data_IF_252031939019
#
_entry.id   IF_252031939019
#
_cell.length_a   1.000
_cell.length_b   1.000
_cell.length_c   1.000
_cell.angle_alpha   90.00
_cell.angle_beta   90.00
_cell.angle_gamma   90.00
#
_symmetry.space_group_name_H-M   'P 1'
#
loop_
_entity.id
_entity.type
_entity.pdbx_description
1 polymer ?
2 non-polymer ?
3 non-polymer ?
4 water ?
#
# COMPACT_ATOMS: atom_id res chain seq x y z
N UNK A 13 43.03 4.18 13.34
CA UNK A 13 43.13 4.18 11.88
C UNK A 13 43.69 2.87 11.37
N UNK A 14 43.96 2.78 10.07
CA UNK A 14 44.48 1.52 9.53
C UNK A 14 45.72 1.09 10.29
N UNK A 15 45.83 -0.21 10.54
CA UNK A 15 47.01 -0.72 11.23
C UNK A 15 48.23 -0.68 10.31
N UNK A 16 49.40 -0.82 10.92
CA UNK A 16 50.66 -0.58 10.21
C UNK A 16 50.93 -1.62 9.13
N UNK A 17 50.41 -2.82 9.28
CA UNK A 17 50.62 -3.86 8.29
C UNK A 17 49.66 -3.84 7.11
N UNK A 18 48.78 -2.85 7.01
CA UNK A 18 47.81 -2.83 5.92
C UNK A 18 48.46 -2.44 4.59
N UNK A 19 48.00 -3.02 3.48
CA UNK A 19 48.49 -2.57 2.16
C UNK A 19 48.23 -1.09 1.96
N UNK A 20 49.04 -0.49 1.08
CA UNK A 20 48.77 0.87 0.67
C UNK A 20 47.37 0.94 0.08
N UNK A 21 46.61 1.96 0.46
CA UNK A 21 45.23 2.03 0.01
C UNK A 21 44.90 3.45 -0.41
N UNK A 22 44.08 3.59 -1.45
CA UNK A 22 43.53 4.87 -1.84
C UNK A 22 42.03 4.68 -1.99
N UNK A 23 41.29 5.79 -1.95
CA UNK A 23 39.84 5.69 -2.10
C UNK A 23 39.50 5.09 -3.47
N UNK A 24 40.20 5.53 -4.50
CA UNK A 24 39.91 5.02 -5.84
C UNK A 24 40.09 3.51 -5.90
N UNK A 25 41.19 2.99 -5.31
CA UNK A 25 41.44 1.55 -5.33
C UNK A 25 40.39 0.79 -4.52
N UNK A 26 40.01 1.33 -3.36
CA UNK A 26 38.97 0.67 -2.57
C UNK A 26 37.64 0.63 -3.30
N UNK A 27 37.24 1.75 -3.90
CA UNK A 27 36.01 1.77 -4.69
C UNK A 27 36.07 0.77 -5.84
N UNK A 28 37.17 0.80 -6.60
CA UNK A 28 37.28 -0.11 -7.73
C UNK A 28 37.27 -1.57 -7.29
N UNK A 29 37.86 -1.85 -6.13
CA UNK A 29 37.99 -3.20 -5.63
C UNK A 29 36.96 -3.62 -4.60
N UNK A 30 35.88 -2.85 -4.43
CA UNK A 30 35.04 -3.03 -3.24
C UNK A 30 34.41 -4.41 -3.18
N UNK A 31 34.18 -5.06 -4.32
CA UNK A 31 33.57 -6.38 -4.34
C UNK A 31 34.55 -7.52 -4.13
N UNK A 32 35.85 -7.24 -4.10
CA UNK A 32 36.85 -8.20 -3.67
C UNK A 32 36.84 -8.38 -2.16
N UNK A 33 36.13 -7.53 -1.44
CA UNK A 33 35.95 -7.70 0.01
C UNK A 33 34.57 -8.30 0.25
N UNK A 34 34.51 -9.26 1.15
CA UNK A 34 33.26 -9.93 1.40
C UNK A 34 33.34 -10.87 2.56
N UNK A 35 32.30 -11.69 2.75
CA UNK A 35 32.30 -12.63 3.90
C UNK A 35 33.48 -13.58 3.90
N UNK A 36 34.13 -13.82 2.76
CA UNK A 36 35.29 -14.70 2.75
C UNK A 36 36.58 -13.99 3.06
N UNK A 37 36.57 -12.67 3.13
CA UNK A 37 37.79 -11.93 3.44
C UNK A 37 38.20 -12.18 4.88
N UNK A 38 39.52 -12.21 5.13
CA UNK A 38 40.00 -12.30 6.50
C UNK A 38 39.74 -11.00 7.25
N UNK A 39 39.61 -11.11 8.58
CA UNK A 39 39.28 -9.95 9.40
C UNK A 39 40.27 -8.82 9.21
N UNK A 40 41.56 -9.15 9.06
CA UNK A 40 42.58 -8.11 8.91
C UNK A 40 42.32 -7.28 7.64
N UNK A 41 41.98 -7.96 6.56
CA UNK A 41 41.68 -7.31 5.27
C UNK A 41 40.48 -6.37 5.39
N UNK A 42 39.42 -6.88 6.00
CA UNK A 42 38.19 -6.09 6.18
C UNK A 42 38.46 -4.85 7.03
N UNK A 43 39.20 -5.01 8.12
CA UNK A 43 39.46 -3.86 9.00
C UNK A 43 40.40 -2.85 8.36
N UNK A 44 41.36 -3.29 7.54
CA UNK A 44 42.19 -2.34 6.82
C UNK A 44 41.33 -1.40 5.99
N UNK A 45 40.34 -1.95 5.31
CA UNK A 45 39.46 -1.17 4.45
C UNK A 45 38.49 -0.32 5.26
N UNK A 46 37.87 -0.91 6.29
CA UNK A 46 36.97 -0.14 7.16
C UNK A 46 37.70 1.02 7.83
N UNK A 47 38.90 0.75 8.36
CA UNK A 47 39.57 1.81 9.11
C UNK A 47 40.01 2.93 8.17
N UNK A 48 40.37 2.58 6.95
CA UNK A 48 40.68 3.59 5.93
C UNK A 48 39.47 4.49 5.63
N UNK A 49 38.33 3.88 5.29
CA UNK A 49 37.20 4.71 4.84
C UNK A 49 36.64 5.59 5.94
N UNK A 50 36.76 5.19 7.22
CA UNK A 50 36.28 6.09 8.25
C UNK A 50 36.95 7.45 8.17
N UNK A 51 38.20 7.49 7.75
CA UNK A 51 38.96 8.73 7.61
C UNK A 51 39.00 9.35 6.22
N UNK A 52 38.27 8.80 5.27
CA UNK A 52 38.34 9.26 3.88
C UNK A 52 37.31 10.36 3.64
N UNK A 53 37.73 11.41 2.92
CA UNK A 53 36.80 12.44 2.48
C UNK A 53 36.34 12.26 1.03
N UNK A 54 36.64 11.13 0.41
CA UNK A 54 36.18 10.84 -0.96
C UNK A 54 34.65 10.85 -1.00
N UNK A 55 34.03 11.68 -1.85
CA UNK A 55 32.55 11.79 -1.79
C UNK A 55 31.83 10.46 -1.98
N UNK A 56 32.21 9.70 -3.01
CA UNK A 56 31.60 8.39 -3.23
C UNK A 56 31.72 7.47 -2.03
N UNK A 57 32.94 7.25 -1.54
CA UNK A 57 33.11 6.34 -0.41
C UNK A 57 32.33 6.83 0.82
N UNK A 58 32.36 8.13 1.08
CA UNK A 58 31.61 8.66 2.22
C UNK A 58 30.12 8.35 2.16
N UNK A 59 29.55 8.23 0.95
CA UNK A 59 28.14 7.91 0.76
C UNK A 59 27.88 6.42 0.60
N UNK A 60 28.92 5.61 0.50
CA UNK A 60 28.81 4.20 0.18
C UNK A 60 28.33 3.38 1.37
N UNK A 61 27.74 2.23 1.05
CA UNK A 61 27.35 1.22 2.03
C UNK A 61 28.52 0.37 2.48
N UNK A 62 29.70 0.56 1.89
CA UNK A 62 30.80 -0.38 2.09
C UNK A 62 31.18 -0.50 3.56
N UNK A 63 31.34 0.63 4.25
CA UNK A 63 31.74 0.57 5.66
C UNK A 63 30.74 -0.18 6.50
N UNK A 64 29.46 0.06 6.25
CA UNK A 64 28.43 -0.64 7.00
C UNK A 64 28.42 -2.12 6.65
N UNK A 65 28.62 -2.45 5.38
CA UNK A 65 28.66 -3.85 5.00
C UNK A 65 29.83 -4.57 5.66
N UNK A 66 31.00 -3.94 5.70
CA UNK A 66 32.15 -4.55 6.32
C UNK A 66 31.87 -4.86 7.77
N UNK A 67 31.26 -3.90 8.47
CA UNK A 67 30.87 -4.13 9.85
C UNK A 67 29.94 -5.33 9.98
N UNK A 68 29.02 -5.50 9.04
CA UNK A 68 28.14 -6.68 9.14
C UNK A 68 28.93 -7.97 8.94
N UNK A 69 29.87 -7.99 7.99
CA UNK A 69 30.72 -9.16 7.83
C UNK A 69 31.45 -9.48 9.15
N UNK A 70 31.95 -8.45 9.83
CA UNK A 70 32.65 -8.69 11.08
C UNK A 70 31.67 -9.14 12.17
N UNK A 71 30.48 -8.57 12.22
CA UNK A 71 29.49 -9.00 13.20
C UNK A 71 29.14 -10.47 13.00
N UNK A 72 28.86 -10.85 11.75
CA UNK A 72 28.33 -12.18 11.49
C UNK A 72 29.32 -13.27 11.88
N UNK A 73 30.62 -12.97 11.77
CA UNK A 73 31.64 -13.97 12.04
C UNK A 73 31.92 -14.17 13.51
N UNK A 74 31.32 -13.37 14.40
CA UNK A 74 31.60 -13.42 15.83
C UNK A 74 30.45 -14.11 16.56
N UNK A 75 30.77 -15.27 17.12
CA UNK A 75 29.77 -16.08 17.81
C UNK A 75 29.40 -15.50 19.16
N UNK A 76 30.31 -14.78 19.81
CA UNK A 76 29.94 -14.16 21.09
C UNK A 76 28.90 -13.07 20.86
N UNK A 77 27.78 -13.07 21.59
CA UNK A 77 26.73 -12.08 21.28
C UNK A 77 27.15 -10.64 21.53
N UNK A 78 27.87 -10.38 22.61
CA UNK A 78 28.28 -9.01 22.89
C UNK A 78 29.26 -8.51 21.85
N UNK A 79 30.17 -9.37 21.41
CA UNK A 79 31.18 -8.95 20.42
C UNK A 79 30.51 -8.71 19.06
N UNK A 80 29.56 -9.58 18.69
CA UNK A 80 28.82 -9.39 17.46
C UNK A 80 28.03 -8.08 17.50
N UNK A 81 27.37 -7.81 18.63
CA UNK A 81 26.57 -6.59 18.73
C UNK A 81 27.45 -5.36 18.65
N UNK A 82 28.68 -5.44 19.17
CA UNK A 82 29.62 -4.32 19.11
C UNK A 82 29.93 -3.95 17.67
N UNK A 83 30.26 -4.94 16.84
CA UNK A 83 30.49 -4.65 15.43
C UNK A 83 29.23 -4.18 14.71
N UNK A 84 28.10 -4.80 15.01
CA UNK A 84 26.83 -4.34 14.44
C UNK A 84 26.56 -2.89 14.79
N UNK A 85 26.82 -2.46 16.04
CA UNK A 85 26.63 -1.05 16.38
C UNK A 85 27.54 -0.15 15.56
N UNK A 86 28.79 -0.57 15.32
CA UNK A 86 29.64 0.18 14.41
C UNK A 86 29.03 0.25 13.01
N UNK A 87 28.42 -0.83 12.53
CA UNK A 87 27.78 -0.82 11.18
C UNK A 87 26.63 0.20 11.13
N UNK A 88 25.84 0.27 12.19
CA UNK A 88 24.72 1.25 12.26
C UNK A 88 25.35 2.66 12.08
N UNK A 89 26.40 2.95 12.84
CA UNK A 89 27.11 4.28 12.81
C UNK A 89 27.60 4.56 11.37
N UNK A 90 28.19 3.56 10.72
CA UNK A 90 28.76 3.71 9.35
C UNK A 90 27.61 4.02 8.35
N UNK A 91 26.48 3.34 8.47
CA UNK A 91 25.32 3.56 7.55
C UNK A 91 24.73 4.96 7.83
N UNK A 92 24.56 5.33 9.11
CA UNK A 92 24.01 6.65 9.50
C UNK A 92 24.95 7.72 8.89
N UNK A 93 26.26 7.55 9.03
CA UNK A 93 27.27 8.48 8.46
C UNK A 93 27.04 8.60 6.94
N UNK A 94 26.86 7.47 6.26
CA UNK A 94 26.67 7.43 4.79
C UNK A 94 25.41 8.23 4.45
N UNK A 95 24.32 8.04 5.19
CA UNK A 95 23.02 8.74 4.95
C UNK A 95 23.20 10.26 5.15
N UNK A 96 23.94 10.68 6.18
CA UNK A 96 24.19 12.11 6.49
C UNK A 96 25.05 12.74 5.37
N UNK A 97 25.90 11.95 4.70
CA UNK A 97 26.83 12.45 3.63
C UNK A 97 26.13 12.39 2.27
N UNK A 98 24.85 12.00 2.17
CA UNK A 98 24.14 12.01 0.92
C UNK A 98 23.82 10.67 0.29
N UNK A 99 23.91 9.58 1.03
CA UNK A 99 23.61 8.25 0.51
C UNK A 99 22.16 7.80 0.61
N UNK A 100 21.23 8.76 0.76
CA UNK A 100 19.85 8.40 1.06
C UNK A 100 19.18 7.63 -0.07
N UNK A 101 19.57 7.85 -1.33
CA UNK A 101 18.95 7.13 -2.43
C UNK A 101 19.55 5.73 -2.66
N UNK A 102 20.59 5.34 -1.92
CA UNK A 102 21.25 4.07 -2.09
C UNK A 102 20.53 3.05 -1.21
N UNK A 103 19.77 2.16 -1.83
CA UNK A 103 19.10 1.12 -1.05
C UNK A 103 20.05 0.27 -0.21
N UNK A 104 21.28 0.08 -0.67
CA UNK A 104 22.22 -0.74 0.12
C UNK A 104 22.62 -0.06 1.42
N UNK A 105 22.66 1.26 1.48
CA UNK A 105 22.95 1.91 2.75
C UNK A 105 21.86 1.63 3.75
N UNK A 106 20.58 1.80 3.35
CA UNK A 106 19.49 1.49 4.25
C UNK A 106 19.48 0.03 4.63
N UNK A 107 19.73 -0.85 3.66
CA UNK A 107 19.79 -2.29 3.94
C UNK A 107 20.78 -2.61 5.04
N UNK A 108 22.04 -2.15 4.90
CA UNK A 108 23.03 -2.49 5.92
C UNK A 108 22.78 -1.78 7.24
N UNK A 109 22.10 -0.62 7.22
CA UNK A 109 21.70 0.05 8.49
C UNK A 109 20.72 -0.91 9.19
N UNK A 110 19.70 -1.40 8.51
CA UNK A 110 18.69 -2.28 9.11
C UNK A 110 19.28 -3.64 9.49
N UNK A 111 20.17 -4.18 8.65
CA UNK A 111 20.74 -5.48 8.96
C UNK A 111 21.62 -5.40 10.21
N UNK A 112 22.50 -4.38 10.30
CA UNK A 112 23.34 -4.21 11.48
C UNK A 112 22.50 -3.89 12.70
N UNK A 113 21.50 -3.02 12.54
CA UNK A 113 20.64 -2.68 13.66
C UNK A 113 19.94 -3.93 14.19
N UNK A 114 19.46 -4.77 13.29
CA UNK A 114 18.87 -6.03 13.72
C UNK A 114 19.82 -6.88 14.54
N UNK A 115 21.06 -7.04 14.06
CA UNK A 115 22.01 -7.84 14.83
C UNK A 115 22.31 -7.20 16.16
N UNK A 116 22.37 -5.88 16.19
CA UNK A 116 22.69 -5.20 17.43
C UNK A 116 21.62 -5.33 18.49
N UNK A 117 20.35 -5.59 18.13
CA UNK A 117 19.26 -5.57 19.09
C UNK A 117 18.55 -6.90 19.24
N UNK A 118 18.73 -7.85 18.33
CA UNK A 118 17.79 -8.96 18.29
C UNK A 118 18.01 -9.96 19.43
N UNK A 119 19.13 -9.89 20.14
CA UNK A 119 19.29 -10.73 21.30
C UNK A 119 18.84 -10.03 22.58
N UNK A 120 18.28 -8.82 22.49
CA UNK A 120 17.87 -8.05 23.67
C UNK A 120 16.45 -7.56 23.40
N UNK A 122 14.25 -5.67 25.00
CA UNK A 122 13.99 -4.27 25.22
C UNK A 122 14.50 -3.43 24.05
N UNK A 123 15.74 -3.68 23.63
CA UNK A 123 16.30 -2.92 22.51
C UNK A 123 15.57 -3.23 21.21
N UNK A 124 15.20 -4.49 21.01
CA UNK A 124 14.50 -4.84 19.78
C UNK A 124 13.18 -4.08 19.69
N UNK A 125 12.43 -4.02 20.79
CA UNK A 125 11.15 -3.30 20.77
C UNK A 125 11.38 -1.82 20.63
N UNK A 126 12.44 -1.31 21.25
CA UNK A 126 12.69 0.13 21.18
C UNK A 126 13.09 0.57 19.78
N UNK A 127 13.62 -0.32 18.98
CA UNK A 127 14.11 0.03 17.65
C UNK A 127 13.25 -0.48 16.51
N UNK A 128 12.03 -0.93 16.79
CA UNK A 128 11.20 -1.57 15.77
C UNK A 128 10.75 -0.56 14.70
N UNK A 129 10.44 0.67 15.09
CA UNK A 129 10.05 1.65 14.08
C UNK A 129 11.20 1.99 13.14
N UNK A 130 12.40 2.15 13.70
CA UNK A 130 13.60 2.48 12.92
C UNK A 130 13.90 1.30 12.00
N UNK A 131 13.91 0.06 12.50
CA UNK A 131 14.04 -1.14 11.68
C UNK A 131 13.02 -1.17 10.55
N UNK A 132 11.76 -0.88 10.86
CA UNK A 132 10.72 -0.91 9.83
C UNK A 132 10.99 0.15 8.76
N UNK A 133 11.33 1.36 9.19
CA UNK A 133 11.59 2.43 8.23
C UNK A 133 12.76 2.09 7.32
N UNK A 134 13.83 1.56 7.88
CA UNK A 134 15.03 1.31 7.08
C UNK A 134 14.85 0.08 6.20
N UNK A 135 14.16 -0.95 6.70
CA UNK A 135 13.89 -2.12 5.86
C UNK A 135 12.97 -1.76 4.70
N UNK A 136 11.93 -0.96 4.96
CA UNK A 136 11.07 -0.48 3.87
C UNK A 136 11.83 0.35 2.85
N UNK A 137 12.73 1.23 3.30
CA UNK A 137 13.51 2.02 2.36
C UNK A 137 14.37 1.12 1.47
N UNK A 138 15.01 0.10 2.07
CA UNK A 138 15.80 -0.85 1.31
C UNK A 138 14.95 -1.60 0.29
N UNK A 139 13.77 -2.07 0.71
CA UNK A 139 12.89 -2.78 -0.21
C UNK A 139 12.43 -1.87 -1.33
N UNK A 140 12.14 -0.60 -1.01
CA UNK A 140 11.74 0.31 -2.07
C UNK A 140 12.87 0.55 -3.06
N UNK A 141 14.09 0.75 -2.57
CA UNK A 141 15.18 1.25 -3.43
C UNK A 141 15.94 0.14 -4.15
N UNK A 142 16.27 -0.96 -3.46
CA UNK A 142 17.07 -2.02 -4.05
C UNK A 142 16.63 -3.38 -3.44
N UNK A 143 15.41 -3.79 -3.80
CA UNK A 143 14.90 -5.04 -3.19
C UNK A 143 15.71 -6.28 -3.52
N UNK A 144 16.43 -6.29 -4.62
CA UNK A 144 17.21 -7.46 -5.02
C UNK A 144 18.59 -7.52 -4.40
N UNK A 145 19.04 -6.45 -3.74
CA UNK A 145 20.41 -6.38 -3.25
C UNK A 145 20.70 -7.56 -2.33
N UNK A 146 21.90 -8.14 -2.48
CA UNK A 146 22.35 -9.24 -1.62
C UNK A 146 21.40 -10.43 -1.74
N UNK A 147 21.02 -10.72 -2.98
CA UNK A 147 20.10 -11.81 -3.26
C UNK A 147 18.79 -11.65 -2.51
N UNK A 148 18.24 -10.44 -2.51
CA UNK A 148 16.97 -10.23 -1.86
C UNK A 148 17.03 -9.96 -0.39
N UNK A 149 18.17 -9.50 0.10
CA UNK A 149 18.33 -9.18 1.51
C UNK A 149 17.26 -8.27 2.10
N UNK A 150 16.93 -7.19 1.40
CA UNK A 150 15.86 -6.31 1.94
C UNK A 150 14.51 -7.01 2.10
N UNK A 151 14.17 -7.92 1.21
CA UNK A 151 12.97 -8.74 1.43
C UNK A 151 13.10 -9.61 2.66
N UNK A 152 14.28 -10.20 2.87
CA UNK A 152 14.53 -10.97 4.09
C UNK A 152 14.28 -10.14 5.34
N UNK A 153 14.88 -8.96 5.43
CA UNK A 153 14.75 -8.13 6.61
C UNK A 153 13.30 -7.72 6.86
N UNK A 154 12.63 -7.20 5.83
CA UNK A 154 11.27 -6.72 6.01
C UNK A 154 10.33 -7.88 6.29
N UNK A 155 10.50 -9.00 5.59
CA UNK A 155 9.65 -10.13 5.84
C UNK A 155 9.80 -10.67 7.26
N UNK A 157 10.73 -8.99 9.83
CA UNK A 157 10.08 -8.03 10.72
C UNK A 157 8.58 -8.23 10.75
N UNK A 158 7.95 -8.48 9.60
CA UNK A 158 6.52 -8.80 9.61
C UNK A 158 6.23 -10.07 10.38
N UNK A 159 7.18 -10.99 10.41
CA UNK A 159 6.98 -12.25 11.13
C UNK A 159 7.19 -12.08 12.63
N UNK A 160 8.13 -11.21 13.02
CA UNK A 160 8.58 -11.13 14.41
C UNK A 160 8.04 -9.93 15.18
N UNK A 161 7.59 -8.87 14.51
CA UNK A 161 7.11 -7.71 15.25
C UNK A 161 5.80 -8.05 15.96
N UNK A 162 5.46 -7.30 17.02
CA UNK A 162 4.17 -7.52 17.69
C UNK A 162 3.03 -7.59 16.71
N UNK A 163 2.15 -8.57 16.89
CA UNK A 163 1.17 -8.87 15.86
C UNK A 163 0.12 -7.78 15.75
N UNK A 164 -0.31 -7.51 14.51
CA UNK A 164 -1.38 -6.57 14.26
C UNK A 164 -2.62 -6.96 15.08
N UNK A 165 -3.27 -6.00 15.72
CA UNK A 165 -3.10 -4.55 15.63
C UNK A 165 -2.11 -3.89 16.57
N UNK A 166 -1.50 -4.66 17.47
CA UNK A 166 -0.53 -4.11 18.42
C UNK A 166 0.72 -3.58 17.75
N UNK A 167 1.15 -4.18 16.66
CA UNK A 167 2.25 -3.65 15.87
C UNK A 167 2.07 -4.03 14.41
N UNK A 169 3.18 -6.69 12.92
CA UNK A 169 3.25 -8.11 12.67
C UNK A 169 2.12 -8.61 11.81
N UNK A 170 2.46 -9.32 10.73
CA UNK A 170 1.47 -9.82 9.78
C UNK A 170 2.07 -11.02 9.05
N UNK A 171 1.61 -12.22 9.39
CA UNK A 171 2.17 -13.43 8.83
C UNK A 171 1.97 -13.57 7.34
N UNK A 172 0.86 -13.02 6.82
CA UNK A 172 0.61 -13.10 5.39
C UNK A 172 1.60 -12.23 4.63
N UNK A 173 1.91 -11.04 5.15
CA UNK A 173 2.91 -10.21 4.50
C UNK A 173 4.28 -10.84 4.61
N UNK A 174 4.57 -11.47 5.76
CA UNK A 174 5.84 -12.19 5.92
C UNK A 174 5.98 -13.25 4.83
N UNK A 175 4.94 -14.06 4.67
CA UNK A 175 4.94 -15.10 3.65
C UNK A 175 5.05 -14.52 2.25
N UNK A 176 4.39 -13.38 1.99
CA UNK A 176 4.46 -12.77 0.68
C UNK A 176 5.89 -12.35 0.37
N UNK A 177 6.53 -11.64 1.30
CA UNK A 177 7.88 -11.12 1.06
C UNK A 177 8.93 -12.22 1.01
N UNK A 178 8.88 -13.17 1.95
CA UNK A 178 9.90 -14.20 1.99
C UNK A 178 9.68 -15.21 0.86
N UNK A 179 8.42 -15.47 0.47
CA UNK A 179 8.18 -16.25 -0.75
C UNK A 179 8.71 -15.57 -1.99
N UNK A 180 8.57 -14.26 -2.05
CA UNK A 180 9.11 -13.52 -3.19
C UNK A 180 10.65 -13.58 -3.20
N UNK A 181 11.29 -13.52 -2.03
CA UNK A 181 12.74 -13.69 -1.98
C UNK A 181 13.17 -15.05 -2.53
N UNK A 182 12.48 -16.12 -2.13
CA UNK A 182 12.82 -17.45 -2.61
C UNK A 182 12.59 -17.54 -4.11
N UNK A 183 11.43 -17.04 -4.58
CA UNK A 183 11.11 -17.13 -6.00
C UNK A 183 12.12 -16.36 -6.84
N UNK A 184 12.44 -15.14 -6.43
CA UNK A 184 13.26 -14.28 -7.27
C UNK A 184 14.74 -14.45 -7.05
N UNK A 185 15.15 -15.01 -5.93
CA UNK A 185 16.57 -15.15 -5.58
C UNK A 185 16.78 -16.47 -4.89
N UNK A 186 16.64 -17.56 -5.64
CA UNK A 186 16.70 -18.90 -5.03
C UNK A 186 18.09 -19.33 -4.60
N UNK A 187 19.15 -18.59 -4.94
CA UNK A 187 20.48 -18.98 -4.60
C UNK A 187 20.93 -18.71 -3.17
N UNK A 188 20.17 -17.95 -2.38
CA UNK A 188 20.63 -17.56 -1.04
C UNK A 188 20.07 -18.51 0.03
N UNK A 189 20.91 -19.07 0.89
CA UNK A 189 20.39 -20.01 1.91
C UNK A 189 19.34 -19.41 2.84
N UNK A 190 19.50 -18.15 3.23
CA UNK A 190 18.56 -17.60 4.20
C UNK A 190 17.19 -17.27 3.62
N UNK A 191 17.06 -17.08 2.30
CA UNK A 191 15.74 -16.89 1.72
C UNK A 191 14.90 -18.12 1.98
N UNK A 192 15.51 -19.30 1.79
CA UNK A 192 14.82 -20.56 2.06
C UNK A 192 14.60 -20.77 3.56
N UNK A 193 15.59 -20.47 4.38
CA UNK A 193 15.43 -20.70 5.83
C UNK A 193 14.30 -19.83 6.39
N UNK A 194 14.30 -18.56 6.02
CA UNK A 194 13.35 -17.61 6.60
C UNK A 194 11.94 -17.87 6.08
N UNK A 195 11.83 -18.22 4.81
CA UNK A 195 10.55 -18.61 4.26
C UNK A 195 10.03 -19.83 5.00
N UNK A 196 10.90 -20.81 5.25
CA UNK A 196 10.52 -22.00 5.99
C UNK A 196 10.03 -21.64 7.40
N UNK A 197 10.72 -20.72 8.07
CA UNK A 197 10.25 -20.32 9.39
C UNK A 197 8.86 -19.69 9.33
N UNK A 198 8.61 -18.84 8.33
CA UNK A 198 7.31 -18.19 8.18
C UNK A 198 6.22 -19.21 7.93
N UNK A 199 6.50 -20.17 7.04
CA UNK A 199 5.53 -21.20 6.71
C UNK A 199 5.12 -21.95 7.97
N UNK A 200 6.09 -22.32 8.79
CA UNK A 200 5.84 -23.05 10.02
C UNK A 200 5.06 -22.20 11.02
N UNK A 201 5.50 -20.95 11.23
CA UNK A 201 4.92 -20.17 12.31
C UNK A 201 3.56 -19.64 11.93
N UNK A 202 3.31 -19.38 10.65
CA UNK A 202 2.02 -18.85 10.22
C UNK A 202 1.04 -19.98 9.92
N UNK A 203 1.49 -21.08 9.29
CA UNK A 203 0.59 -22.13 8.84
C UNK A 203 0.71 -23.42 9.62
N UNK A 204 1.88 -23.72 10.19
CA UNK A 204 1.98 -24.88 11.06
C UNK A 204 2.17 -26.21 10.34
N UNK A 205 1.69 -27.26 11.01
CA UNK A 205 1.86 -28.66 10.60
C UNK A 205 1.43 -28.89 9.15
N UNK A 206 0.48 -28.12 8.66
CA UNK A 206 -0.01 -28.35 7.30
C UNK A 206 1.04 -28.01 6.25
N UNK A 207 2.06 -27.22 6.59
CA UNK A 207 3.14 -26.89 5.68
C UNK A 207 4.44 -27.64 6.01
N UNK A 208 4.39 -28.69 6.85
CA UNK A 208 5.60 -29.38 7.29
C UNK A 208 6.48 -29.83 6.13
N UNK A 209 5.88 -30.45 5.10
CA UNK A 209 6.68 -30.95 3.99
C UNK A 209 7.42 -29.80 3.29
N UNK A 210 6.70 -28.71 3.04
CA UNK A 210 7.31 -27.55 2.40
C UNK A 210 8.36 -26.91 3.30
N UNK A 211 8.06 -26.76 4.58
CA UNK A 211 9.05 -26.25 5.52
C UNK A 211 10.31 -27.09 5.44
N UNK A 212 10.15 -28.42 5.45
CA UNK A 212 11.33 -29.27 5.45
C UNK A 212 12.09 -29.17 4.13
N UNK A 213 11.38 -29.14 3.01
CA UNK A 213 12.07 -29.04 1.73
C UNK A 213 12.80 -27.70 1.61
N UNK A 214 12.21 -26.63 2.13
CA UNK A 214 12.88 -25.33 2.05
C UNK A 214 14.12 -25.29 2.94
N UNK A 216 15.91 -27.93 3.69
CA UNK A 216 16.91 -28.77 3.05
C UNK A 216 17.58 -28.02 1.90
N UNK A 217 16.81 -27.28 1.11
CA UNK A 217 17.42 -26.55 -0.01
C UNK A 217 18.36 -25.47 0.51
N UNK A 218 17.95 -24.73 1.54
CA UNK A 218 18.82 -23.74 2.12
C UNK A 218 20.11 -24.36 2.64
N UNK A 219 19.99 -25.52 3.29
CA UNK A 219 21.18 -26.17 3.83
C UNK A 219 22.13 -26.59 2.74
N UNK A 220 21.59 -27.16 1.65
CA UNK A 220 22.41 -27.55 0.50
C UNK A 220 23.17 -26.34 -0.02
N UNK A 221 22.48 -25.20 -0.17
CA UNK A 221 23.16 -24.00 -0.64
C UNK A 221 24.20 -23.52 0.38
N UNK A 222 23.86 -23.63 1.65
CA UNK A 222 24.81 -23.25 2.70
C UNK A 222 26.07 -24.11 2.61
N UNK A 223 25.89 -25.40 2.36
CA UNK A 223 27.03 -26.29 2.42
C UNK A 223 27.86 -26.23 1.14
N UNK A 224 27.22 -25.98 0.01
CA UNK A 224 27.92 -26.01 -1.28
C UNK A 224 28.43 -24.65 -1.72
N UNK A 225 27.77 -23.57 -1.31
CA UNK A 225 28.08 -22.25 -1.79
C UNK A 225 29.28 -21.69 -1.07
N UNK A 226 29.57 -20.42 -1.38
CA UNK A 226 30.76 -19.77 -0.86
C UNK A 226 30.28 -18.58 -0.01
N UNK A 227 30.01 -18.88 1.26
CA UNK A 227 29.45 -17.93 2.20
C UNK A 227 30.47 -17.52 3.25
N UNK A 228 31.72 -17.98 3.07
CA UNK A 228 32.82 -17.57 3.90
C UNK A 228 32.52 -17.74 5.34
N UNK A 229 32.86 -16.70 6.11
CA UNK A 229 32.72 -16.74 7.53
C UNK A 229 31.32 -16.42 8.01
N UNK A 230 30.36 -16.34 7.12
CA UNK A 230 28.97 -16.30 7.52
C UNK A 230 28.41 -17.68 7.80
N UNK A 231 29.12 -18.73 7.41
CA UNK A 231 28.52 -20.06 7.45
C UNK A 231 28.16 -20.47 8.88
N UNK A 232 29.01 -20.18 9.87
CA UNK A 232 28.74 -20.71 11.21
C UNK A 232 27.48 -20.09 11.83
N UNK A 233 27.32 -18.78 11.73
CA UNK A 233 26.11 -18.18 12.32
C UNK A 233 24.86 -18.64 11.56
N UNK A 234 24.93 -18.76 10.23
CA UNK A 234 23.76 -19.27 9.51
C UNK A 234 23.44 -20.73 9.91
N UNK A 235 24.47 -21.55 10.10
CA UNK A 235 24.25 -22.91 10.55
C UNK A 235 23.52 -22.94 11.88
N UNK A 236 23.86 -22.02 12.80
CA UNK A 236 23.15 -21.95 14.08
C UNK A 236 21.67 -21.61 13.87
N UNK A 237 21.39 -20.73 12.92
CA UNK A 237 20.00 -20.35 12.65
C UNK A 237 19.21 -21.52 12.05
N UNK A 238 19.84 -22.31 11.19
CA UNK A 238 19.23 -23.52 10.68
C UNK A 238 18.92 -24.49 11.83
N UNK A 239 19.86 -24.66 12.76
CA UNK A 239 19.61 -25.56 13.89
C UNK A 239 18.45 -25.06 14.72
N UNK A 240 18.35 -23.73 14.90
CA UNK A 240 17.25 -23.17 15.66
C UNK A 240 15.91 -23.60 15.08
N UNK A 241 15.78 -23.52 13.75
CA UNK A 241 14.49 -23.87 13.13
C UNK A 241 14.23 -25.36 13.25
N UNK A 242 15.27 -26.18 13.11
CA UNK A 242 15.14 -27.62 13.30
C UNK A 242 14.58 -27.90 14.68
N UNK A 243 15.05 -27.18 15.69
CA UNK A 243 14.60 -27.48 17.04
C UNK A 243 13.20 -26.95 17.27
N UNK A 244 12.88 -25.81 16.66
CA UNK A 244 11.54 -25.24 16.72
C UNK A 244 10.50 -26.17 16.13
N UNK A 245 10.79 -26.81 15.00
CA UNK A 245 9.81 -27.71 14.38
C UNK A 245 9.78 -29.05 15.08
N UNK A 246 10.69 -29.29 16.00
CA UNK A 246 10.70 -30.50 16.78
C UNK A 246 11.42 -31.67 16.16
N UNK B 17 -42.97 29.75 -1.50
CA UNK B 17 -43.74 28.50 -1.49
C UNK B 17 -43.00 27.35 -0.84
N UNK B 18 -41.78 27.62 -0.36
CA UNK B 18 -41.04 26.62 0.39
C UNK B 18 -41.55 26.56 1.82
N UNK B 19 -41.61 25.38 2.43
CA UNK B 19 -41.92 25.33 3.87
C UNK B 19 -40.93 26.15 4.68
N UNK B 20 -41.40 26.70 5.79
CA UNK B 20 -40.49 27.33 6.73
C UNK B 20 -39.44 26.34 7.19
N UNK B 21 -38.18 26.77 7.21
CA UNK B 21 -37.04 25.90 7.49
C UNK B 21 -36.16 26.57 8.53
N UNK B 22 -35.57 25.78 9.41
CA UNK B 22 -34.50 26.22 10.31
C UNK B 22 -33.37 25.21 10.12
N UNK B 23 -32.15 25.61 10.50
CA UNK B 23 -31.02 24.71 10.38
C UNK B 23 -31.23 23.45 11.21
N UNK B 24 -31.76 23.62 12.42
CA UNK B 24 -32.00 22.46 13.30
C UNK B 24 -32.95 21.46 12.64
N UNK B 25 -34.03 21.95 12.02
CA UNK B 25 -35.00 21.06 11.37
C UNK B 25 -34.42 20.37 10.15
N UNK B 26 -33.63 21.07 9.33
CA UNK B 26 -33.02 20.44 8.17
C UNK B 26 -32.02 19.36 8.59
N UNK B 27 -31.19 19.66 9.58
CA UNK B 27 -30.24 18.67 10.07
C UNK B 27 -30.96 17.44 10.63
N UNK B 28 -31.96 17.66 11.48
CA UNK B 28 -32.71 16.54 12.03
C UNK B 28 -33.43 15.76 10.94
N UNK B 29 -33.89 16.44 9.89
CA UNK B 29 -34.68 15.80 8.86
C UNK B 29 -33.92 15.39 7.62
N UNK B 30 -32.58 15.44 7.65
CA UNK B 30 -31.83 15.43 6.38
C UNK B 30 -32.03 14.15 5.60
N UNK B 31 -32.32 13.04 6.28
CA UNK B 31 -32.54 11.78 5.58
C UNK B 31 -33.96 11.63 5.06
N UNK B 32 -34.86 12.57 5.36
CA UNK B 32 -36.15 12.61 4.69
C UNK B 32 -36.03 13.14 3.26
N UNK B 33 -34.88 13.71 2.90
CA UNK B 33 -34.60 14.18 1.55
C UNK B 33 -33.77 13.10 0.87
N UNK B 34 -34.12 12.79 -0.38
CA UNK B 34 -33.42 11.77 -1.13
C UNK B 34 -33.87 11.70 -2.57
N UNK B 35 -33.45 10.64 -3.27
CA UNK B 35 -33.83 10.49 -4.68
C UNK B 35 -35.33 10.46 -4.94
N UNK B 36 -36.16 10.11 -3.95
CA UNK B 36 -37.60 10.13 -4.18
C UNK B 36 -38.23 11.49 -3.91
N UNK B 37 -37.45 12.45 -3.42
CA UNK B 37 -37.96 13.79 -3.18
C UNK B 37 -38.23 14.49 -4.51
N UNK B 38 -39.28 15.32 -4.54
CA UNK B 38 -39.57 16.16 -5.70
C UNK B 38 -38.53 17.27 -5.80
N UNK B 39 -38.31 17.75 -7.03
CA UNK B 39 -37.26 18.75 -7.27
C UNK B 39 -37.47 20.00 -6.43
N UNK B 40 -38.72 20.43 -6.31
CA UNK B 40 -39.03 21.63 -5.54
C UNK B 40 -38.63 21.44 -4.08
N UNK B 41 -38.91 20.26 -3.52
CA UNK B 41 -38.50 19.99 -2.14
C UNK B 41 -36.98 20.07 -1.97
N UNK B 42 -36.25 19.44 -2.89
CA UNK B 42 -34.80 19.44 -2.81
C UNK B 42 -34.22 20.84 -2.92
N UNK B 43 -34.76 21.66 -3.83
CA UNK B 43 -34.27 23.01 -4.05
C UNK B 43 -34.60 23.94 -2.89
N UNK B 44 -35.74 23.72 -2.22
CA UNK B 44 -36.02 24.50 -1.03
C UNK B 44 -34.93 24.30 0.01
N UNK B 45 -34.50 23.06 0.21
CA UNK B 45 -33.47 22.75 1.20
C UNK B 45 -32.10 23.24 0.77
N UNK B 46 -31.73 22.96 -0.49
CA UNK B 46 -30.46 23.43 -1.04
C UNK B 46 -30.34 24.95 -0.94
N UNK B 47 -31.40 25.66 -1.32
CA UNK B 47 -31.32 27.12 -1.32
C UNK B 47 -31.24 27.67 0.10
N UNK B 48 -31.92 27.03 1.05
CA UNK B 48 -31.73 27.39 2.46
C UNK B 48 -30.27 27.19 2.87
N UNK B 49 -29.69 26.05 2.54
CA UNK B 49 -28.31 25.79 2.93
C UNK B 49 -27.35 26.82 2.37
N UNK B 50 -27.59 27.28 1.13
CA UNK B 50 -26.73 28.28 0.53
C UNK B 50 -26.67 29.53 1.40
N UNK B 51 -27.78 29.89 2.03
CA UNK B 51 -27.80 31.08 2.85
C UNK B 51 -27.56 30.88 4.33
N UNK B 52 -27.25 29.67 4.76
CA UNK B 52 -27.16 29.34 6.16
C UNK B 52 -25.75 29.51 6.72
N UNK B 53 -25.66 30.08 7.91
CA UNK B 53 -24.41 30.16 8.63
C UNK B 53 -24.25 29.08 9.69
N UNK B 54 -25.16 28.12 9.75
CA UNK B 54 -25.08 27.07 10.75
C UNK B 54 -23.80 26.26 10.59
N UNK B 55 -22.97 26.15 11.64
CA UNK B 55 -21.66 25.49 11.44
C UNK B 55 -21.77 24.06 10.90
N UNK B 56 -22.58 23.22 11.56
CA UNK B 56 -22.77 21.85 11.12
C UNK B 56 -23.21 21.80 9.65
N UNK B 57 -24.28 22.51 9.30
CA UNK B 57 -24.76 22.45 7.93
C UNK B 57 -23.70 22.93 6.93
N UNK B 58 -22.97 24.00 7.27
CA UNK B 58 -21.94 24.52 6.37
C UNK B 58 -20.86 23.48 6.06
N UNK B 59 -20.62 22.55 6.99
CA UNK B 59 -19.64 21.48 6.84
C UNK B 59 -20.24 20.19 6.30
N UNK B 60 -21.55 20.13 6.15
CA UNK B 60 -22.28 18.93 5.78
C UNK B 60 -22.13 18.64 4.29
N UNK B 61 -22.32 17.36 3.94
CA UNK B 61 -22.41 16.91 2.56
C UNK B 61 -23.80 17.12 1.97
N UNK B 62 -24.76 17.57 2.77
CA UNK B 62 -26.15 17.57 2.33
C UNK B 62 -26.33 18.38 1.05
N UNK B 63 -25.76 19.58 0.98
CA UNK B 63 -25.94 20.39 -0.22
C UNK B 63 -25.40 19.69 -1.46
N UNK B 64 -24.24 19.05 -1.33
CA UNK B 64 -23.65 18.35 -2.45
C UNK B 64 -24.51 17.15 -2.84
N UNK B 65 -25.01 16.43 -1.84
CA UNK B 65 -25.86 15.28 -2.11
C UNK B 65 -27.12 15.68 -2.85
N UNK B 66 -27.75 16.78 -2.42
CA UNK B 66 -28.95 17.27 -3.09
C UNK B 66 -28.66 17.55 -4.54
N UNK B 67 -27.52 18.21 -4.81
CA UNK B 67 -27.15 18.50 -6.18
C UNK B 67 -26.99 17.22 -6.99
N UNK B 68 -26.48 16.17 -6.39
CA UNK B 68 -26.37 14.91 -7.11
C UNK B 68 -27.75 14.34 -7.41
N UNK B 69 -28.68 14.44 -6.46
CA UNK B 69 -30.04 13.96 -6.70
C UNK B 69 -30.64 14.69 -7.90
N UNK B 70 -30.39 16.01 -7.98
CA UNK B 70 -30.90 16.81 -9.08
C UNK B 70 -30.21 16.46 -10.39
N UNK B 71 -28.91 16.22 -10.34
CA UNK B 71 -28.19 15.81 -11.53
C UNK B 71 -28.72 14.51 -12.08
N UNK B 72 -28.83 13.50 -11.21
CA UNK B 72 -29.15 12.15 -11.67
C UNK B 72 -30.50 12.08 -12.35
N UNK B 73 -31.45 12.92 -11.94
CA UNK B 73 -32.79 12.88 -12.52
C UNK B 73 -32.90 13.59 -13.85
N UNK B 74 -31.86 14.27 -14.30
CA UNK B 74 -31.96 15.06 -15.53
C UNK B 74 -31.30 14.30 -16.68
N UNK B 75 -32.11 13.89 -17.66
CA UNK B 75 -31.60 13.09 -18.75
C UNK B 75 -30.74 13.89 -19.71
N UNK B 76 -31.02 15.16 -19.87
CA UNK B 76 -30.20 15.96 -20.78
C UNK B 76 -28.80 16.07 -20.23
N UNK B 77 -27.75 15.76 -21.03
CA UNK B 77 -26.37 15.74 -20.48
C UNK B 77 -25.88 17.07 -19.96
N UNK B 78 -26.19 18.15 -20.66
CA UNK B 78 -25.71 19.47 -20.24
C UNK B 78 -26.40 19.89 -18.94
N UNK B 79 -27.71 19.65 -18.84
CA UNK B 79 -28.43 20.05 -17.62
C UNK B 79 -27.96 19.21 -16.44
N UNK B 80 -27.72 17.93 -16.67
CA UNK B 80 -27.21 17.06 -15.60
C UNK B 80 -25.84 17.56 -15.12
N UNK B 81 -24.97 17.88 -16.08
CA UNK B 81 -23.64 18.36 -15.73
C UNK B 81 -23.72 19.69 -14.99
N UNK B 82 -24.69 20.55 -15.35
CA UNK B 82 -24.89 21.82 -14.65
C UNK B 82 -25.17 21.61 -13.16
N UNK B 83 -26.08 20.73 -12.81
CA UNK B 83 -26.33 20.47 -11.40
C UNK B 83 -25.11 19.78 -10.73
N UNK B 84 -24.47 18.85 -11.44
CA UNK B 84 -23.28 18.18 -10.92
C UNK B 84 -22.17 19.19 -10.60
N UNK B 85 -21.97 20.18 -11.47
CA UNK B 85 -21.00 21.23 -11.16
C UNK B 85 -21.40 22.00 -9.91
N UNK B 86 -22.70 22.29 -9.73
CA UNK B 86 -23.14 22.89 -8.47
C UNK B 86 -22.80 21.99 -7.28
N UNK B 87 -22.91 20.67 -7.48
CA UNK B 87 -22.60 19.75 -6.39
C UNK B 87 -21.13 19.78 -6.02
N UNK B 88 -20.25 19.91 -7.01
CA UNK B 88 -18.83 20.04 -6.72
C UNK B 88 -18.57 21.29 -5.89
N UNK B 89 -19.18 22.39 -6.29
CA UNK B 89 -19.02 23.65 -5.56
C UNK B 89 -19.53 23.52 -4.13
N UNK B 90 -20.64 22.83 -3.93
CA UNK B 90 -21.16 22.68 -2.57
C UNK B 90 -20.23 21.84 -1.72
N UNK B 91 -19.72 20.74 -2.27
CA UNK B 91 -18.79 19.91 -1.51
C UNK B 91 -17.50 20.65 -1.19
N UNK B 92 -16.92 21.33 -2.17
CA UNK B 92 -15.71 22.11 -1.91
C UNK B 92 -15.94 23.13 -0.81
N UNK B 93 -17.07 23.83 -0.85
CA UNK B 93 -17.40 24.76 0.22
C UNK B 93 -17.44 24.08 1.59
N UNK B 94 -18.03 22.89 1.66
CA UNK B 94 -18.10 22.18 2.93
C UNK B 94 -16.69 21.78 3.42
N UNK B 95 -15.82 21.40 2.51
CA UNK B 95 -14.45 21.07 2.89
C UNK B 95 -13.74 22.30 3.44
N UNK B 96 -13.92 23.44 2.78
CA UNK B 96 -13.28 24.67 3.26
C UNK B 96 -13.83 25.12 4.60
N UNK B 97 -15.07 24.76 4.95
CA UNK B 97 -15.62 25.12 6.25
C UNK B 97 -15.30 24.10 7.33
N UNK B 98 -14.49 23.09 7.03
CA UNK B 98 -14.04 22.15 8.02
C UNK B 98 -14.60 20.74 7.94
N UNK B 99 -15.21 20.36 6.83
CA UNK B 99 -15.78 19.03 6.68
C UNK B 99 -14.82 17.97 6.16
N UNK B 100 -13.50 18.19 6.28
CA UNK B 100 -12.57 17.26 5.61
C UNK B 100 -12.62 15.85 6.23
N UNK B 101 -13.00 15.72 7.50
CA UNK B 101 -13.01 14.37 8.09
C UNK B 101 -14.27 13.57 7.72
N UNK B 102 -15.25 14.20 7.07
CA UNK B 102 -16.51 13.56 6.72
C UNK B 102 -16.36 12.87 5.36
N UNK B 103 -16.32 11.53 5.37
CA UNK B 103 -16.24 10.79 4.10
C UNK B 103 -17.36 11.09 3.11
N UNK B 104 -18.54 11.43 3.61
CA UNK B 104 -19.65 11.70 2.69
C UNK B 104 -19.46 12.99 1.91
N UNK B 105 -18.74 13.97 2.45
CA UNK B 105 -18.42 15.16 1.68
C UNK B 105 -17.51 14.83 0.51
N UNK B 106 -16.45 14.05 0.77
CA UNK B 106 -15.58 13.65 -0.32
C UNK B 106 -16.31 12.78 -1.32
N UNK B 107 -17.17 11.90 -0.84
CA UNK B 107 -17.94 11.03 -1.72
C UNK B 107 -18.76 11.86 -2.70
N UNK B 108 -19.55 12.82 -2.20
CA UNK B 108 -20.41 13.59 -3.11
C UNK B 108 -19.62 14.57 -3.96
N UNK B 109 -18.45 15.01 -3.50
CA UNK B 109 -17.56 15.75 -4.39
C UNK B 109 -17.19 14.88 -5.58
N UNK B 110 -16.70 13.66 -5.31
CA UNK B 110 -16.27 12.74 -6.36
C UNK B 110 -17.44 12.31 -7.23
N UNK B 111 -18.59 12.05 -6.62
CA UNK B 111 -19.74 11.58 -7.38
C UNK B 111 -20.24 12.66 -8.34
N UNK B 112 -20.38 13.90 -7.85
CA UNK B 112 -20.77 15.01 -8.69
C UNK B 112 -19.71 15.31 -9.75
N UNK B 113 -18.43 15.30 -9.35
CA UNK B 113 -17.36 15.56 -10.29
C UNK B 113 -17.36 14.55 -11.43
N UNK B 114 -17.56 13.26 -11.12
CA UNK B 114 -17.65 12.26 -12.15
C UNK B 114 -18.78 12.54 -13.11
N UNK B 115 -19.97 12.89 -12.58
CA UNK B 115 -21.08 13.20 -13.45
C UNK B 115 -20.80 14.43 -14.29
N UNK B 116 -20.13 15.42 -13.71
CA UNK B 116 -19.90 16.66 -14.45
C UNK B 116 -18.94 16.48 -15.62
N UNK B 117 -18.09 15.45 -15.62
CA UNK B 117 -17.06 15.30 -16.64
C UNK B 117 -17.19 14.04 -17.47
N UNK B 118 -18.02 13.08 -17.05
CA UNK B 118 -17.84 11.76 -17.66
C UNK B 118 -18.33 11.71 -19.11
N UNK B 119 -19.10 12.72 -19.55
CA UNK B 119 -19.48 12.86 -20.93
C UNK B 119 -18.53 13.77 -21.73
N UNK B 120 -17.43 14.20 -21.11
CA UNK B 120 -16.47 15.14 -21.68
C UNK B 120 -15.06 14.61 -21.46
N UNK B 122 -12.03 15.45 -22.41
CA UNK B 122 -11.04 16.45 -22.00
C UNK B 122 -11.19 16.80 -20.52
N UNK B 123 -12.42 17.08 -20.09
CA UNK B 123 -12.65 17.40 -18.68
C UNK B 123 -12.38 16.20 -17.78
N UNK B 124 -12.78 15.00 -18.23
CA UNK B 124 -12.51 13.79 -17.45
C UNK B 124 -11.02 13.62 -17.20
N UNK B 125 -10.21 13.78 -18.26
CA UNK B 125 -8.77 13.60 -18.12
C UNK B 125 -8.17 14.70 -17.27
N UNK B 126 -8.69 15.92 -17.40
CA UNK B 126 -8.13 17.03 -16.64
C UNK B 126 -8.45 16.93 -15.15
N UNK B 127 -9.49 16.17 -14.79
CA UNK B 127 -9.92 16.03 -13.40
C UNK B 127 -9.58 14.68 -12.79
N UNK B 128 -8.69 13.92 -13.42
CA UNK B 128 -8.42 12.58 -12.96
C UNK B 128 -7.76 12.58 -11.60
N UNK B 129 -6.83 13.51 -11.37
CA UNK B 129 -6.16 13.54 -10.08
C UNK B 129 -7.12 13.93 -8.96
N UNK B 130 -8.02 14.89 -9.21
CA UNK B 130 -8.95 15.29 -8.16
C UNK B 130 -9.96 14.16 -7.89
N UNK B 131 -10.51 13.57 -8.95
CA UNK B 131 -11.37 12.40 -8.79
C UNK B 131 -10.68 11.30 -7.99
N UNK B 132 -9.41 11.00 -8.33
CA UNK B 132 -8.70 9.96 -7.59
C UNK B 132 -8.54 10.33 -6.13
N UNK B 133 -8.10 11.55 -5.84
CA UNK B 133 -7.89 11.96 -4.45
C UNK B 133 -9.20 11.90 -3.66
N UNK B 134 -10.27 12.40 -4.24
CA UNK B 134 -11.52 12.47 -3.49
C UNK B 134 -12.17 11.09 -3.34
N UNK B 135 -12.06 10.21 -4.32
CA UNK B 135 -12.64 8.85 -4.26
C UNK B 135 -11.87 8.06 -3.18
N UNK B 136 -10.55 8.23 -3.14
CA UNK B 136 -9.67 7.53 -2.16
C UNK B 136 -10.06 8.02 -0.75
N UNK B 137 -10.29 9.33 -0.60
CA UNK B 137 -10.66 9.95 0.71
C UNK B 137 -11.99 9.32 1.17
N UNK B 138 -12.95 9.23 0.26
CA UNK B 138 -14.27 8.63 0.57
C UNK B 138 -14.07 7.17 1.03
N UNK B 139 -13.26 6.39 0.29
CA UNK B 139 -13.06 4.93 0.60
C UNK B 139 -12.35 4.81 1.95
N UNK B 140 -11.41 5.71 2.24
CA UNK B 140 -10.63 5.68 3.51
C UNK B 140 -11.58 5.98 4.70
N UNK B 141 -12.43 7.01 4.58
CA UNK B 141 -13.22 7.54 5.71
C UNK B 141 -14.55 6.78 5.89
N UNK B 142 -15.30 6.56 4.80
CA UNK B 142 -16.65 5.96 4.86
C UNK B 142 -16.88 5.01 3.69
N UNK B 143 -16.16 3.89 3.56
CA UNK B 143 -16.30 3.02 2.37
C UNK B 143 -17.75 2.50 2.23
N UNK B 144 -18.49 2.32 3.33
CA UNK B 144 -19.82 1.73 3.28
C UNK B 144 -20.92 2.72 2.93
N UNK B 145 -20.62 4.01 2.92
CA UNK B 145 -21.65 5.02 2.73
C UNK B 145 -22.40 4.80 1.42
N UNK B 146 -23.72 5.01 1.45
CA UNK B 146 -24.57 4.84 0.26
C UNK B 146 -24.46 3.42 -0.30
N UNK B 147 -24.48 2.43 0.60
CA UNK B 147 -24.43 1.02 0.24
C UNK B 147 -23.16 0.75 -0.60
N UNK B 148 -22.04 1.32 -0.17
CA UNK B 148 -20.76 1.11 -0.85
C UNK B 148 -20.45 2.03 -2.00
N UNK B 149 -21.06 3.21 -2.05
CA UNK B 149 -20.78 4.17 -3.08
C UNK B 149 -19.32 4.54 -3.29
N UNK B 150 -18.56 4.80 -2.23
CA UNK B 150 -17.14 5.10 -2.44
C UNK B 150 -16.38 3.96 -3.10
N UNK B 151 -16.74 2.72 -2.82
CA UNK B 151 -16.14 1.60 -3.55
C UNK B 151 -16.52 1.63 -5.02
N UNK B 152 -17.79 1.93 -5.31
CA UNK B 152 -18.20 2.07 -6.72
C UNK B 152 -17.37 3.11 -7.45
N UNK B 153 -17.25 4.30 -6.85
CA UNK B 153 -16.54 5.39 -7.51
C UNK B 153 -15.07 5.03 -7.75
N UNK B 154 -14.38 4.56 -6.72
CA UNK B 154 -12.96 4.26 -6.85
C UNK B 154 -12.76 3.07 -7.80
N UNK B 155 -13.61 2.07 -7.70
CA UNK B 155 -13.46 0.92 -8.57
C UNK B 155 -13.66 1.25 -10.03
N UNK B 157 -13.18 4.23 -11.32
CA UNK B 157 -12.00 4.99 -11.69
C UNK B 157 -10.82 4.09 -12.06
N UNK B 158 -10.60 3.01 -11.28
CA UNK B 158 -9.56 2.01 -11.63
C UNK B 158 -9.88 1.31 -12.95
N UNK B 159 -11.16 1.21 -13.28
CA UNK B 159 -11.56 0.57 -14.52
C UNK B 159 -11.34 1.49 -15.72
N UNK B 160 -11.55 2.80 -15.55
CA UNK B 160 -11.65 3.75 -16.64
C UNK B 160 -10.44 4.67 -16.81
N UNK B 161 -9.63 4.87 -15.78
CA UNK B 161 -8.50 5.77 -15.92
C UNK B 161 -7.49 5.14 -16.90
N UNK B 162 -6.61 5.96 -17.50
CA UNK B 162 -5.58 5.40 -18.40
C UNK B 162 -4.84 4.26 -17.70
N UNK B 163 -4.62 3.18 -18.44
CA UNK B 163 -4.10 1.97 -17.83
C UNK B 163 -2.65 2.14 -17.40
N UNK B 164 -2.33 1.54 -16.26
CA UNK B 164 -0.99 1.54 -15.72
C UNK B 164 -0.05 1.00 -16.80
N UNK B 165 1.10 1.63 -17.05
CA UNK B 165 1.71 2.72 -16.29
C UNK B 165 1.39 4.15 -16.68
N UNK B 166 0.58 4.35 -17.72
CA UNK B 166 0.23 5.69 -18.16
C UNK B 166 -0.64 6.41 -17.14
N UNK B 167 -1.47 5.69 -16.39
CA UNK B 167 -2.22 6.27 -15.29
C UNK B 167 -2.52 5.25 -14.22
N UNK B 169 -5.07 3.36 -13.95
CA UNK B 169 -5.88 2.24 -14.39
C UNK B 169 -5.32 0.87 -14.05
N UNK B 170 -6.15 0.03 -13.41
CA UNK B 170 -5.72 -1.30 -12.98
C UNK B 170 -6.99 -2.14 -12.85
N UNK B 171 -7.23 -3.01 -13.80
CA UNK B 171 -8.45 -3.78 -13.79
C UNK B 171 -8.59 -4.70 -12.59
N UNK B 172 -7.46 -5.17 -12.04
CA UNK B 172 -7.55 -6.06 -10.89
C UNK B 172 -8.01 -5.29 -9.66
N UNK B 173 -7.55 -4.06 -9.48
CA UNK B 173 -8.05 -3.27 -8.35
C UNK B 173 -9.51 -2.91 -8.56
N UNK B 174 -9.91 -2.64 -9.81
CA UNK B 174 -11.31 -2.38 -10.09
C UNK B 174 -12.15 -3.57 -9.64
N UNK B 175 -11.73 -4.78 -10.03
CA UNK B 175 -12.43 -5.99 -9.64
C UNK B 175 -12.44 -6.19 -8.13
N UNK B 176 -11.32 -5.89 -7.47
CA UNK B 176 -11.30 -6.04 -6.01
C UNK B 176 -12.31 -5.11 -5.35
N UNK B 177 -12.33 -3.83 -5.75
CA UNK B 177 -13.19 -2.86 -5.08
C UNK B 177 -14.66 -3.11 -5.38
N UNK B 178 -14.98 -3.41 -6.64
CA UNK B 178 -16.36 -3.62 -7.05
C UNK B 178 -16.86 -4.97 -6.58
N UNK B 179 -15.98 -5.98 -6.51
CA UNK B 179 -16.33 -7.21 -5.86
C UNK B 179 -16.62 -7.05 -4.37
N UNK B 180 -15.83 -6.22 -3.69
CA UNK B 180 -16.11 -5.97 -2.27
C UNK B 180 -17.42 -5.19 -2.08
N UNK B 181 -17.72 -4.24 -2.97
CA UNK B 181 -19.01 -3.56 -2.89
C UNK B 181 -20.17 -4.56 -2.96
N UNK B 182 -20.10 -5.50 -3.89
CA UNK B 182 -21.15 -6.49 -4.07
C UNK B 182 -21.24 -7.43 -2.88
N UNK B 183 -20.11 -7.89 -2.36
CA UNK B 183 -20.11 -8.82 -1.23
C UNK B 183 -20.67 -8.16 0.02
N UNK B 184 -20.21 -6.95 0.34
CA UNK B 184 -20.51 -6.25 1.59
C UNK B 184 -21.80 -5.46 1.52
N UNK B 185 -22.28 -5.13 0.32
CA UNK B 185 -23.48 -4.32 0.14
C UNK B 185 -24.26 -4.83 -1.05
N UNK B 186 -24.83 -6.03 -0.91
CA UNK B 186 -25.49 -6.69 -2.05
C UNK B 186 -26.82 -6.10 -2.45
N UNK B 187 -27.40 -5.19 -1.66
CA UNK B 187 -28.70 -4.64 -1.96
C UNK B 187 -28.75 -3.52 -2.99
N UNK B 188 -27.59 -3.01 -3.44
CA UNK B 188 -27.60 -1.88 -4.36
C UNK B 188 -27.47 -2.33 -5.81
N UNK B 189 -28.37 -1.94 -6.70
CA UNK B 189 -28.25 -2.41 -8.10
C UNK B 189 -26.94 -2.03 -8.78
N UNK B 190 -26.40 -0.85 -8.49
CA UNK B 190 -25.19 -0.44 -9.20
C UNK B 190 -23.93 -1.18 -8.76
N UNK B 191 -23.92 -1.73 -7.53
CA UNK B 191 -22.79 -2.57 -7.17
C UNK B 191 -22.73 -3.75 -8.11
N UNK B 192 -23.87 -4.35 -8.41
CA UNK B 192 -23.91 -5.48 -9.33
C UNK B 192 -23.59 -5.05 -10.75
N UNK B 193 -24.15 -3.92 -11.19
CA UNK B 193 -23.94 -3.44 -12.56
C UNK B 193 -22.48 -3.12 -12.79
N UNK B 194 -21.86 -2.37 -11.87
CA UNK B 194 -20.49 -1.97 -12.12
C UNK B 194 -19.54 -3.16 -12.04
N UNK B 195 -19.80 -4.09 -11.12
CA UNK B 195 -18.95 -5.30 -10.96
C UNK B 195 -19.05 -6.09 -12.28
N UNK B 196 -20.26 -6.22 -12.83
CA UNK B 196 -20.45 -6.92 -14.10
C UNK B 196 -19.67 -6.25 -15.22
N UNK B 197 -19.68 -4.91 -15.28
CA UNK B 197 -18.90 -4.24 -16.30
C UNK B 197 -17.42 -4.55 -16.15
N UNK B 198 -16.91 -4.52 -14.92
CA UNK B 198 -15.48 -4.77 -14.70
C UNK B 198 -15.12 -6.18 -15.10
N UNK B 199 -15.98 -7.14 -14.76
CA UNK B 199 -15.76 -8.57 -15.09
C UNK B 199 -15.63 -8.67 -16.63
N UNK B 200 -16.55 -8.05 -17.36
CA UNK B 200 -16.53 -8.10 -18.82
C UNK B 200 -15.26 -7.44 -19.36
N UNK B 201 -14.97 -6.23 -18.89
CA UNK B 201 -13.94 -5.43 -19.52
C UNK B 201 -12.56 -5.90 -19.13
N UNK B 202 -12.40 -6.43 -17.92
CA UNK B 202 -11.08 -6.86 -17.47
C UNK B 202 -10.81 -8.31 -17.84
N UNK B 203 -11.79 -9.19 -17.69
CA UNK B 203 -11.57 -10.62 -17.84
C UNK B 203 -12.16 -11.17 -19.13
N UNK B 204 -13.14 -10.49 -19.70
CA UNK B 204 -13.66 -10.85 -21.00
C UNK B 204 -14.69 -11.97 -20.99
N UNK B 205 -14.78 -12.65 -22.14
CA UNK B 205 -15.84 -13.61 -22.38
C UNK B 205 -15.85 -14.74 -21.37
N UNK B 206 -14.71 -15.03 -20.75
CA UNK B 206 -14.64 -16.13 -19.81
C UNK B 206 -15.50 -15.89 -18.58
N UNK B 207 -15.91 -14.63 -18.31
CA UNK B 207 -16.83 -14.23 -17.20
C UNK B 207 -18.28 -14.07 -17.69
N UNK B 208 -18.61 -14.43 -18.93
CA UNK B 208 -19.98 -14.23 -19.51
C UNK B 208 -21.05 -14.65 -18.48
N UNK B 209 -20.96 -15.85 -17.93
CA UNK B 209 -21.99 -16.39 -16.99
C UNK B 209 -22.11 -15.44 -15.78
N UNK B 210 -20.99 -15.09 -15.15
CA UNK B 210 -21.00 -14.25 -13.91
C UNK B 210 -21.55 -12.86 -14.27
N UNK B 211 -21.13 -12.29 -15.40
CA UNK B 211 -21.62 -10.96 -15.88
C UNK B 211 -23.16 -11.07 -15.99
N UNK B 212 -23.68 -12.14 -16.59
CA UNK B 212 -25.14 -12.33 -16.80
C UNK B 212 -25.85 -12.46 -15.44
N UNK B 213 -25.28 -13.20 -14.48
CA UNK B 213 -25.90 -13.43 -13.15
C UNK B 213 -25.87 -12.09 -12.38
N UNK B 214 -24.81 -11.30 -12.53
CA UNK B 214 -24.63 -10.03 -11.78
C UNK B 214 -25.60 -9.01 -12.37
N UNK B 216 -28.41 -9.69 -13.86
CA UNK B 216 -29.75 -10.22 -13.52
C UNK B 216 -30.05 -9.79 -12.06
N UNK B 217 -29.11 -9.95 -11.14
CA UNK B 217 -29.33 -9.57 -9.75
C UNK B 217 -29.50 -8.06 -9.62
N UNK B 218 -28.69 -7.28 -10.35
CA UNK B 218 -28.83 -5.85 -10.33
C UNK B 218 -30.19 -5.38 -10.84
N UNK B 219 -30.64 -5.99 -11.93
CA UNK B 219 -31.95 -5.66 -12.53
C UNK B 219 -33.08 -5.98 -11.55
N UNK B 220 -33.01 -7.11 -10.85
CA UNK B 220 -34.07 -7.47 -9.91
C UNK B 220 -34.20 -6.42 -8.82
N UNK B 221 -33.07 -5.99 -8.27
CA UNK B 221 -33.07 -4.95 -7.24
C UNK B 221 -33.51 -3.61 -7.82
N UNK B 222 -33.13 -3.29 -9.05
CA UNK B 222 -33.58 -2.05 -9.66
C UNK B 222 -35.11 -2.02 -9.71
N UNK B 223 -35.71 -3.18 -10.00
CA UNK B 223 -37.16 -3.24 -10.17
C UNK B 223 -37.90 -3.38 -8.85
N UNK B 224 -37.28 -4.01 -7.84
CA UNK B 224 -37.97 -4.25 -6.59
C UNK B 224 -37.78 -3.12 -5.59
N UNK B 225 -36.64 -2.43 -5.65
CA UNK B 225 -36.28 -1.45 -4.66
C UNK B 225 -36.95 -0.11 -4.91
N UNK B 226 -36.57 0.86 -4.09
CA UNK B 226 -37.17 2.20 -4.14
C UNK B 226 -36.04 3.20 -4.39
N UNK B 227 -35.80 3.53 -5.66
CA UNK B 227 -34.69 4.38 -6.07
C UNK B 227 -35.16 5.73 -6.58
N UNK B 228 -36.42 6.06 -6.36
CA UNK B 228 -36.91 7.40 -6.71
C UNK B 228 -36.61 7.78 -8.15
N UNK B 229 -36.17 9.00 -8.33
CA UNK B 229 -35.89 9.52 -9.65
C UNK B 229 -34.50 9.16 -10.14
N UNK B 230 -33.78 8.30 -9.44
CA UNK B 230 -32.54 7.74 -9.98
C UNK B 230 -32.78 6.57 -10.92
N UNK B 231 -34.00 6.01 -10.90
CA UNK B 231 -34.22 4.75 -11.59
C UNK B 231 -33.98 4.86 -13.09
N UNK B 232 -34.42 5.95 -13.72
CA UNK B 232 -34.32 6.03 -15.18
C UNK B 232 -32.87 6.10 -15.62
N UNK B 233 -32.03 6.90 -14.96
CA UNK B 233 -30.63 6.93 -15.38
C UNK B 233 -29.94 5.59 -15.14
N UNK B 234 -30.24 4.92 -14.02
CA UNK B 234 -29.63 3.61 -13.78
C UNK B 234 -30.07 2.59 -14.83
N UNK B 235 -31.34 2.65 -15.24
CA UNK B 235 -31.82 1.77 -16.31
C UNK B 235 -31.05 1.99 -17.60
N UNK B 236 -30.73 3.25 -17.94
CA UNK B 236 -29.93 3.50 -19.13
C UNK B 236 -28.56 2.86 -19.03
N UNK B 237 -27.96 2.87 -17.84
CA UNK B 237 -26.62 2.30 -17.64
C UNK B 237 -26.71 0.77 -17.83
N UNK B 238 -27.77 0.14 -17.32
CA UNK B 238 -27.99 -1.33 -17.50
C UNK B 238 -28.03 -1.61 -19.01
N UNK B 239 -28.76 -0.81 -19.77
CA UNK B 239 -28.92 -1.00 -21.24
C UNK B 239 -27.55 -0.87 -21.91
N UNK B 240 -26.77 0.12 -21.49
CA UNK B 240 -25.43 0.38 -22.06
C UNK B 240 -24.61 -0.93 -21.92
N UNK B 241 -24.62 -1.56 -20.75
CA UNK B 241 -23.77 -2.78 -20.53
C UNK B 241 -24.34 -3.93 -21.39
N UNK B 242 -25.66 -4.07 -21.49
CA UNK B 242 -26.29 -5.11 -22.35
C UNK B 242 -25.73 -4.92 -23.78
N UNK B 243 -25.77 -3.69 -24.30
CA UNK B 243 -25.30 -3.36 -25.68
C UNK B 243 -23.82 -3.73 -25.79
N UNK B 244 -23.00 -3.37 -24.80
CA UNK B 244 -21.53 -3.64 -24.80
C UNK B 244 -21.32 -5.16 -24.88
N UNK B 245 -22.02 -5.94 -24.07
CA UNK B 245 -21.87 -7.43 -23.96
C UNK B 245 -22.37 -8.07 -25.29
N UNK B 246 -23.24 -7.39 -26.04
CA UNK B 246 -23.87 -7.97 -27.26
C UNK B 246 -25.06 -8.84 -26.87
#
# INVERSE_FOLDING_TARGET
>A
XCGGLHRDGTPAGPSAGCPRLTAAALSAGQDALGPSSETQELECALDFLRGSDDPALRRSSLGSRICLHLAERNSDPAERARFAREGVERAEAALAQGGEDDGAVHYYLAANLGLAVRDDXTAALANLHRLEHESEAAVKLSPDFDDGGPLRLLGXLYLKAPAWPAGXGDGDKALDLLGQAVERHPGHPLNHLFYAEALWEVNGESESRRVEEEXAAGWRLLESGSWGYNKQIWKREFADLRQEIGAPARLEHHHHHH
>B
XCGGLHRDGTPAGPSAGCPRLTAAALSAGQDALGPSSETQELECALDFLRGSDDPALRRSSLGSRICLHLAERNSDPAERARFAREGVERAEAALAQGGEDDGAVHYYLAANLGLAVRDDXTAALANLHRLEHESEAAVKLSPDFDDGGPLRLLGXLYLKAPAWPAGXGDGDKALDLLGQAVERHPGHPLNHLFYAEALWEVNGESESRRVEEEXAAGWRLLESGSWGYNKQIWKREFADLRQEIGAPARLEHHHHHH
#
